data_IF_987736991780
#
_entry.id   IF_987736991780
#
_cell.length_a   1.000
_cell.length_b   1.000
_cell.length_c   1.000
_cell.angle_alpha   90.00
_cell.angle_beta   90.00
_cell.angle_gamma   90.00
#
_symmetry.space_group_name_H-M   'P 1'
#
loop_
_entity.id
_entity.type
_entity.pdbx_description
1 polymer ?
#
# COMPACT_ATOMS: atom_id res chain seq x y z
N UNK A 1 19.93 23.46 -6.83
CA UNK A 1 19.13 23.00 -6.29
C UNK A 1 18.72 22.21 -6.31
N UNK A 2 18.57 21.99 -6.66
CA UNK A 2 17.78 21.21 -6.58
C UNK A 2 17.60 20.66 -6.05
N UNK A 3 17.22 20.50 -5.95
CA UNK A 3 16.28 19.56 -5.24
C UNK A 3 15.65 18.69 -5.64
N UNK A 4 15.32 19.02 -6.31
CA UNK A 4 14.25 18.43 -6.92
C UNK A 4 13.92 17.28 -6.18
N UNK A 5 14.26 17.47 -5.35
CA UNK A 5 13.64 16.44 -5.27
C UNK A 5 12.89 15.98 -4.87
N UNK A 6 13.10 16.27 -4.54
CA UNK A 6 12.47 16.27 -3.71
C UNK A 6 11.10 16.11 -3.54
N UNK A 7 10.43 16.38 -4.59
CA UNK A 7 8.99 15.74 -4.61
C UNK A 7 8.96 14.44 -4.88
N UNK A 8 9.97 13.39 -4.76
CA UNK A 8 9.99 12.44 -5.24
C UNK A 8 8.70 11.25 -4.18
N UNK A 9 8.60 11.58 -2.90
CA UNK A 9 7.50 11.29 -2.41
C UNK A 9 5.83 11.10 -3.09
N UNK A 10 6.02 12.36 -3.84
CA UNK A 10 5.07 12.57 -4.12
C UNK A 10 4.54 12.03 -5.95
N UNK A 11 5.58 11.78 -6.33
CA UNK A 11 5.34 11.12 -7.76
C UNK A 11 4.73 10.17 -8.01
N UNK A 12 4.71 9.06 -6.83
CA UNK A 12 4.05 7.71 -6.81
C UNK A 12 2.80 7.71 -6.06
N UNK A 13 1.43 8.37 -6.10
CA UNK A 13 0.46 8.26 -5.41
C UNK A 13 0.16 6.85 -5.31
N UNK A 14 -0.83 6.16 -4.28
CA UNK A 14 -0.94 5.02 -4.10
C UNK A 14 -2.55 4.93 -3.40
N UNK A 15 -3.49 4.26 -3.66
CA UNK A 15 -4.66 3.61 -3.00
C UNK A 15 -4.69 2.14 -2.14
N UNK A 16 -4.56 2.32 -1.20
CA UNK A 16 -4.78 0.56 -0.62
C UNK A 16 -5.84 0.80 0.61
N UNK A 17 -6.16 -0.36 0.18
CA UNK A 17 -7.56 -0.69 1.02
C UNK A 17 -6.97 -1.70 2.33
N UNK A 18 -7.54 -1.77 3.54
CA UNK A 18 -7.12 -2.14 4.41
C UNK A 18 -8.37 -3.04 5.40
N UNK A 19 -8.49 -4.40 5.64
CA UNK A 19 -8.81 -4.94 6.14
C UNK A 19 -9.41 -4.00 7.63
N UNK A 20 -10.60 -4.42 8.30
CA UNK A 20 -10.89 -3.51 9.18
C UNK A 20 -9.98 -4.37 10.52
N UNK A 21 -9.13 -5.39 10.33
CA UNK A 21 -8.57 -5.66 11.35
C UNK A 21 -6.77 -5.02 11.33
N UNK A 22 -6.69 -4.09 10.33
CA UNK A 22 -5.69 -3.06 10.53
C UNK A 22 -5.26 -1.80 10.95
N UNK A 23 -6.89 -1.32 11.62
CA UNK A 23 -7.56 -0.16 12.19
C UNK A 23 -6.04 0.49 12.92
N UNK A 24 -6.43 -0.46 14.01
CA UNK A 24 -5.40 0.00 15.28
C UNK A 24 -3.96 0.52 14.94
N UNK A 25 -3.40 -0.75 13.92
CA UNK A 25 -2.11 -0.13 13.42
C UNK A 25 -2.16 1.31 12.68
N UNK A 26 -2.96 1.28 12.03
CA UNK A 26 -3.05 2.68 10.88
C UNK A 26 -2.99 4.00 11.93
N UNK A 27 -4.28 3.66 12.67
CA UNK A 27 -4.47 4.84 13.89
C UNK A 27 -2.96 5.30 14.32
N UNK A 28 -2.17 4.54 15.06
CA UNK A 28 -1.28 4.57 15.60
C UNK A 28 0.11 5.26 14.93
N UNK A 29 -0.03 4.88 13.54
CA UNK A 29 1.12 5.05 12.97
C UNK A 29 0.14 6.52 11.94
N UNK A 30 -0.79 6.96 11.59
CA UNK A 30 -1.01 7.63 10.75
C UNK A 30 -1.75 9.12 11.22
N UNK A 31 -2.70 8.34 12.41
CA UNK A 31 -3.76 8.78 12.84
C UNK A 31 -5.27 8.49 12.29
N UNK A 32 -6.26 8.67 13.22
CA UNK A 32 -7.52 8.85 12.60
C UNK A 32 -8.28 8.93 11.55
N UNK A 33 -7.42 9.70 11.15
CA UNK A 33 -8.41 11.04 9.96
C UNK A 33 -7.92 10.47 8.79
N UNK A 34 -6.57 9.73 9.12
CA UNK A 34 -5.48 9.24 7.67
C UNK A 34 -6.69 8.61 6.52
N UNK A 35 -7.87 7.69 7.04
CA UNK A 35 -8.11 6.75 6.42
C UNK A 35 -9.79 7.16 6.03
N UNK A 36 -10.37 6.76 5.06
CA UNK A 36 -11.64 7.01 5.30
C UNK A 36 -12.23 5.16 5.34
N UNK A 37 -13.39 5.75 5.85
CA UNK A 37 -14.30 4.03 6.03
C UNK A 37 -14.95 3.36 4.63
N UNK A 38 -14.96 2.29 4.40
CA UNK A 38 -15.72 2.38 3.17
C UNK A 38 -17.44 1.38 4.20
N UNK A 39 -18.04 1.24 3.27
CA UNK A 39 -19.48 0.46 3.76
C UNK A 39 -19.46 -0.65 4.40
N UNK A 40 -18.38 -1.40 3.94
CA UNK A 40 -18.30 -3.07 4.26
C UNK A 40 -17.63 -3.11 5.53
N UNK A 41 -17.10 -1.81 5.93
CA UNK A 41 -15.76 -1.57 6.81
C UNK A 41 -14.11 -1.81 7.25
N UNK A 42 -14.12 -2.01 5.28
CA UNK A 42 -12.65 -1.51 4.72
C UNK A 42 -12.65 -0.32 5.00
N UNK A 43 -11.17 -0.38 5.02
CA UNK A 43 -10.43 0.55 4.99
C UNK A 43 -9.60 1.44 3.85
N UNK A 44 -9.98 2.78 3.35
CA UNK A 44 -9.43 3.00 2.07
C UNK A 44 -7.85 4.36 2.43
N UNK A 45 -6.75 4.18 1.92
CA UNK A 45 -5.65 5.11 2.63
C UNK A 45 -5.03 5.39 1.28
N UNK A 46 -4.76 6.97 1.44
CA UNK A 46 -4.06 7.07 0.32
C UNK A 46 -2.48 7.54 0.98
N UNK A 47 -1.79 7.43 0.11
CA UNK A 47 0.12 7.58 0.21
C UNK A 47 0.50 8.23 -0.76
N UNK A 48 1.50 8.76 -0.80
CA UNK A 48 2.75 8.94 -1.88
C UNK A 48 3.96 8.54 -1.36
N UNK A 49 4.48 7.84 -2.58
CA UNK A 49 5.90 6.94 -2.25
C UNK A 49 6.95 7.17 -2.97
N UNK A 50 8.14 6.94 -2.73
CA UNK A 50 9.39 7.39 -3.59
C UNK A 50 9.60 6.50 -4.44
N UNK A 51 8.89 5.47 -5.07
CA UNK A 51 9.24 4.62 -5.83
C UNK A 51 8.62 2.96 -5.64
N UNK A 52 8.20 2.31 -6.33
CA UNK A 52 7.45 1.19 -6.49
C UNK A 52 8.27 -0.08 -5.73
N UNK A 53 9.46 0.26 -5.24
CA UNK A 53 10.16 -1.15 -4.11
C UNK A 53 9.56 -0.81 -2.72
N UNK A 54 9.55 1.26 -2.43
CA UNK A 54 9.02 1.17 -0.92
C UNK A 54 7.50 0.71 -1.07
N UNK A 55 7.00 1.11 -2.39
CA UNK A 55 5.42 1.20 -2.07
C UNK A 55 5.15 -0.78 -1.62
N UNK A 56 5.81 -1.32 -2.21
CA UNK A 56 5.79 -2.84 -2.17
C UNK A 56 5.78 -3.66 -0.65
N UNK A 57 6.97 -2.99 -0.35
CA UNK A 57 7.48 -3.42 0.96
C UNK A 57 6.49 -3.06 2.03
N UNK A 58 5.83 -1.78 1.98
CA UNK A 58 4.70 -1.28 3.01
C UNK A 58 4.38 -1.96 2.54
N UNK A 59 3.45 -1.95 1.77
CA UNK A 59 1.68 -2.68 1.66
C UNK A 59 2.11 -4.64 2.52
N UNK A 60 3.28 -4.66 1.86
CA UNK A 60 3.59 -6.49 2.18
C UNK A 60 3.89 -6.33 3.73
N UNK A 61 4.41 -5.64 3.99
CA UNK A 61 4.56 -5.57 5.83
C UNK A 61 3.03 -5.55 6.21
N UNK A 62 1.52 -5.54 5.97
CA UNK A 62 0.66 -5.82 6.10
C UNK A 62 -0.20 -7.25 6.30
N UNK A 63 0.66 -7.37 5.21
CA UNK A 63 0.36 -9.22 4.87
C UNK A 63 -1.03 -9.05 4.76
N UNK A 64 -1.99 -10.13 4.42
CA UNK A 64 -2.83 -10.36 4.19
C UNK A 64 -3.90 -9.25 4.35
N UNK A 65 -3.36 -8.26 5.25
CA UNK A 65 -4.39 -6.90 5.75
C UNK A 65 -4.37 -5.52 4.38
N UNK A 66 -3.72 -5.97 3.36
CA UNK A 66 -3.51 -4.72 3.11
C UNK A 66 -4.04 -5.37 1.57
N UNK A 67 -4.34 -4.36 0.56
CA UNK A 67 -4.67 -4.78 -0.69
C UNK A 67 -4.04 -3.59 -1.53
N UNK A 68 -3.00 -3.54 -2.57
CA UNK A 68 -2.75 -2.04 -3.58
C UNK A 68 -3.73 -1.85 -4.60
N UNK A 69 -4.91 -1.29 -4.37
CA UNK A 69 -5.81 -0.97 -5.47
C UNK A 69 -5.09 -0.18 -6.70
N UNK A 70 -4.48 1.03 -6.13
CA UNK A 70 -3.73 1.55 -7.43
C UNK A 70 -3.03 2.32 -6.92
N UNK A 71 -1.56 2.30 -8.62
CA UNK A 71 -2.14 2.58 -9.72
C UNK A 71 -2.18 0.87 -10.06
N UNK A 72 -2.94 1.31 -11.33
CA UNK A 72 -3.45 -1.04 -10.94
C UNK A 72 -2.26 -1.50 -12.03
N UNK A 73 -1.32 -0.45 -12.95
CA UNK A 73 0.03 -1.25 -12.90
C UNK A 73 0.60 -1.89 -12.34
N UNK A 74 1.01 -1.48 -11.22
CA UNK A 74 1.36 -1.62 -9.57
C UNK A 74 0.78 -2.54 -8.89
N UNK A 75 -0.45 -2.75 -9.30
CA UNK A 75 -1.10 -3.65 -8.28
C UNK A 75 -1.25 -4.95 -9.19
N UNK A 76 -0.94 -4.69 -10.38
CA UNK A 76 -0.57 -6.05 -11.33
C UNK A 76 0.71 -6.35 -11.18
N UNK A 77 1.76 -5.71 -11.18
CA UNK A 77 2.84 -6.14 -11.11
C UNK A 77 3.16 -6.40 -9.41
N UNK A 78 2.73 -6.37 -8.85
CA UNK A 78 2.06 -6.63 -7.15
C UNK A 78 1.66 -7.94 -7.29
N UNK A 79 0.98 -8.38 -7.97
CA UNK A 79 0.56 -9.93 -8.43
C UNK A 79 1.10 -10.90 -9.11
N UNK A 80 1.64 -10.12 -9.76
CA UNK A 80 2.71 -11.05 -10.04
C UNK A 80 3.97 -11.71 -9.37
N UNK A 81 4.27 -10.57 -8.61
CA UNK A 81 5.79 -11.05 -7.87
C UNK A 81 5.10 -11.98 -6.75
N UNK A 82 3.29 -11.44 -6.11
CA UNK A 82 3.15 -12.60 -4.96
C UNK A 82 3.02 -14.13 -5.96
N UNK A 83 2.42 -14.38 -6.98
CA UNK A 83 2.38 -15.52 -7.55
C UNK A 83 3.96 -16.14 -7.35
N UNK A 84 4.92 -15.50 -7.90
CA UNK A 84 6.36 -15.98 -7.71
C UNK A 84 6.73 -16.40 -6.29
N UNK A 85 5.97 -15.61 -5.62
CA UNK A 85 6.87 -15.92 -4.61
C UNK A 85 5.54 -17.21 -3.84
N UNK A 86 4.32 -17.21 -3.91
CA UNK A 86 3.56 -18.22 -3.85
C UNK A 86 3.79 -19.28 -4.54
N UNK A 87 4.65 -19.76 -5.24
CA UNK A 87 4.92 -20.95 -6.61
C UNK A 87 6.42 -21.39 -5.53
N UNK A 88 7.26 -21.01 -4.55
CA UNK A 88 8.24 -21.44 -3.99
C UNK A 88 7.52 -21.93 -2.99
N UNK A 89 6.22 -21.66 -2.17
CA UNK A 89 5.80 -22.62 -1.08
C UNK A 89 4.35 -23.41 -1.89
N UNK A 90 4.32 -23.82 -2.76
CA UNK A 90 3.47 -24.48 -3.52
C UNK A 90 3.86 -25.21 -3.93
N UNK A 91 4.36 -26.25 -3.44
CA UNK A 91 4.98 -27.43 -3.72
C UNK A 91 4.72 -29.07 -3.05
#
# INVERSE_FOLDING_TARGET
ITPVLRVYPESLQAVIRFDPAARWRIIDEYGAESFTREADGSLLFRRGFPDREELFRWVLSFQELAELLEPEDLRRELAERLQKIYGKYDR
#
